data_IF_608575496610
#
_entry.id   IF_608575496610
#
_cell.length_a   1.000
_cell.length_b   1.000
_cell.length_c   1.000
_cell.angle_alpha   90.00
_cell.angle_beta   90.00
_cell.angle_gamma   90.00
#
_symmetry.space_group_name_H-M   'P 1'
#
loop_
_entity.id
_entity.type
_entity.pdbx_description
1 polymer ?
#
# COMPACT_ATOMS: atom_id res chain seq x y z
N UNK A 1 8.23 0.28 -25.00
CA UNK A 1 7.90 1.24 -24.40
C UNK A 1 6.81 1.86 -23.13
N UNK A 2 7.35 1.73 -22.07
CA UNK A 2 6.51 1.62 -21.04
C UNK A 2 6.86 2.97 -20.47
N UNK A 3 6.29 4.33 -21.19
CA UNK A 3 6.29 5.72 -20.45
C UNK A 3 5.02 6.05 -20.48
N UNK A 4 4.23 5.50 -18.88
CA UNK A 4 2.79 6.20 -18.20
C UNK A 4 3.43 6.44 -16.91
N UNK A 5 4.69 6.17 -16.81
CA UNK A 5 4.77 7.00 -15.42
C UNK A 5 4.03 8.28 -15.08
N UNK A 6 3.00 8.08 -14.71
CA UNK A 6 2.09 9.06 -14.38
C UNK A 6 2.95 10.19 -13.39
N UNK A 7 1.90 10.94 -12.59
CA UNK A 7 2.76 12.09 -11.46
C UNK A 7 3.38 11.35 -11.14
N UNK A 8 4.96 11.52 -10.49
CA UNK A 8 5.84 11.42 -9.31
C UNK A 8 5.06 11.19 -7.71
N UNK A 9 4.95 10.10 -7.34
CA UNK A 9 4.75 9.67 -6.15
C UNK A 9 5.35 10.95 -5.13
N UNK A 10 4.65 11.73 -4.61
CA UNK A 10 5.08 12.67 -3.31
C UNK A 10 5.47 11.58 -2.26
N UNK A 11 5.90 12.30 -0.81
CA UNK A 11 5.87 11.89 0.32
C UNK A 11 4.70 11.52 0.98
N UNK A 12 4.17 12.38 1.19
CA UNK A 12 2.56 12.34 1.37
C UNK A 12 1.67 11.86 0.99
N UNK A 13 1.40 11.77 -0.27
CA UNK A 13 1.07 10.14 -1.13
C UNK A 13 1.41 8.78 -0.61
N UNK A 14 2.88 8.45 -0.48
CA UNK A 14 2.75 7.50 0.00
C UNK A 14 2.55 6.72 1.44
N UNK A 15 2.74 7.96 2.52
CA UNK A 15 2.30 7.64 3.40
C UNK A 15 0.96 7.89 3.60
N UNK A 16 -0.15 8.66 3.19
CA UNK A 16 -1.64 8.30 3.37
C UNK A 16 -1.83 6.27 2.34
N UNK A 17 -1.24 6.14 1.52
CA UNK A 17 -1.40 4.84 0.65
C UNK A 17 -1.23 3.94 1.86
N UNK A 18 0.19 3.89 2.77
CA UNK A 18 0.82 3.10 3.67
C UNK A 18 -0.51 3.25 4.77
N UNK A 19 -0.93 4.27 5.77
CA UNK A 19 -1.78 4.42 6.47
C UNK A 19 -3.62 3.58 6.26
N UNK A 20 -3.83 3.94 4.57
CA UNK A 20 -4.83 3.29 4.36
C UNK A 20 -4.96 1.73 4.30
N UNK A 21 -3.76 1.27 3.44
CA UNK A 21 -3.19 -0.07 3.96
C UNK A 21 -3.56 -0.36 4.76
N UNK A 22 -2.94 -0.23 6.51
CA UNK A 22 -3.11 -0.72 7.05
C UNK A 22 -4.58 -0.25 8.35
N UNK A 23 -5.31 0.62 7.27
CA UNK A 23 -6.99 0.60 7.95
C UNK A 23 -7.56 -0.36 6.96
N UNK A 24 -6.44 -1.24 6.07
CA UNK A 24 -7.33 -2.53 5.69
C UNK A 24 -8.35 -1.35 4.20
N UNK A 25 -8.26 -0.76 3.95
CA UNK A 25 -8.89 -0.02 2.60
C UNK A 25 -9.06 -0.89 1.40
N UNK A 26 -9.20 -0.85 0.37
CA UNK A 26 -9.46 -1.50 -0.60
C UNK A 26 -8.84 -0.15 -1.86
N UNK A 27 -8.42 -0.78 -2.86
CA UNK A 27 -7.74 -0.74 -3.83
C UNK A 27 -7.94 0.51 -4.16
N UNK A 28 -9.54 0.56 -4.67
CA UNK A 28 -10.37 1.37 -5.11
C UNK A 28 -10.62 2.71 -4.51
N UNK A 29 -11.00 2.34 -3.54
CA UNK A 29 -11.07 3.51 -2.52
C UNK A 29 -9.85 4.30 -1.93
N UNK A 30 -8.63 3.98 -1.96
CA UNK A 30 -7.43 4.62 -2.06
C UNK A 30 -7.02 5.45 -3.30
N UNK A 31 -7.53 4.97 -4.28
CA UNK A 31 -7.28 5.54 -5.47
C UNK A 31 -7.48 6.51 -5.92
N UNK A 32 -9.30 6.78 -5.20
CA UNK A 32 -10.23 7.57 -5.70
C UNK A 32 -9.87 8.44 -4.20
N UNK A 33 -9.10 8.47 -3.35
CA UNK A 33 -8.53 9.15 -2.37
C UNK A 33 -7.36 10.17 -2.64
N UNK A 34 -6.53 9.49 -3.44
CA UNK A 34 -5.49 9.88 -3.79
C UNK A 34 -5.25 11.08 -5.27
N UNK A 35 -6.08 10.77 -5.80
CA UNK A 35 -6.64 11.27 -7.12
C UNK A 35 -5.77 10.50 -8.26
N UNK A 36 -5.69 9.16 -8.23
CA UNK A 36 -4.76 8.09 -8.73
C UNK A 36 -6.12 6.88 -9.44
N UNK A 37 -5.34 6.54 -10.37
CA UNK A 37 -5.70 5.35 -10.75
C UNK A 37 -5.40 3.90 -9.85
N UNK A 38 -6.75 2.94 -9.75
CA UNK A 38 -6.00 1.57 -9.35
C UNK A 38 -5.09 1.07 -9.71
N UNK A 39 -4.63 0.58 -11.02
CA UNK A 39 -3.24 0.41 -11.24
C UNK A 39 -1.82 1.10 -10.78
N UNK A 40 -2.09 2.10 -10.90
CA UNK A 40 -1.15 3.04 -10.45
C UNK A 40 -0.73 2.88 -8.83
N UNK A 41 -1.54 2.56 -8.02
CA UNK A 41 -2.02 2.48 -6.83
C UNK A 41 -1.49 1.08 -6.65
N UNK A 42 -1.54 -0.48 -7.41
CA UNK A 42 -1.02 -1.09 -7.73
C UNK A 42 0.46 -1.44 -7.70
N UNK A 43 0.72 -0.55 -8.50
CA UNK A 43 2.18 -0.81 -8.93
C UNK A 43 3.30 -0.08 -7.72
N UNK A 44 2.01 0.71 -7.70
CA UNK A 44 3.03 1.34 -5.73
C UNK A 44 3.28 0.29 -4.93
N UNK A 45 2.39 0.02 -4.52
CA UNK A 45 2.52 -1.11 -3.41
C UNK A 45 3.14 -2.13 -3.73
N UNK A 46 3.36 -2.64 -5.18
CA UNK A 46 4.50 -3.64 -5.95
C UNK A 46 5.88 -2.63 -5.44
N UNK A 47 6.02 -1.80 -6.06
CA UNK A 47 7.03 -1.06 -5.44
C UNK A 47 7.71 -1.05 -4.37
N UNK A 48 6.78 -0.79 -3.28
CA UNK A 48 7.24 -0.59 -2.14
C UNK A 48 7.53 -1.90 -1.61
N UNK A 49 6.91 -3.31 -1.72
CA UNK A 49 7.30 -4.54 -1.23
C UNK A 49 8.30 -4.68 -1.99
N UNK A 50 8.84 -4.44 -3.07
CA UNK A 50 9.90 -4.79 -3.72
C UNK A 50 11.54 -3.81 -3.31
N UNK A 51 11.12 -3.00 -2.20
CA UNK A 51 12.19 -1.82 -1.32
C UNK A 51 12.09 -2.52 0.02
N UNK A 52 11.32 -3.50 0.19
CA UNK A 52 11.42 -3.72 1.95
C UNK A 52 10.53 -2.58 2.84
N UNK A 53 9.82 -1.66 2.24
CA UNK A 53 9.19 -0.75 2.92
C UNK A 53 7.84 -1.16 3.00
N UNK A 54 7.44 -2.61 2.09
CA UNK A 54 6.22 -2.47 2.83
C UNK A 54 6.08 -4.54 2.66
N UNK A 55 5.12 -4.81 3.65
CA UNK A 55 5.20 -6.32 4.02
C UNK A 55 3.50 -7.18 3.98
N UNK A 56 3.53 -7.85 2.95
CA UNK A 56 2.19 -8.47 2.89
C UNK A 56 2.19 -9.69 3.40
N UNK A 57 1.34 -9.46 4.62
CA UNK A 57 1.12 -11.34 5.57
C UNK A 57 0.00 -11.62 5.14
N UNK A 58 -0.33 -13.18 5.54
CA UNK A 58 -1.72 -13.47 5.36
C UNK A 58 -1.89 -13.07 6.55
N UNK A 59 -3.85 -13.17 6.47
CA UNK A 59 -4.40 -12.95 7.78
C UNK A 59 -4.16 -13.93 9.18
N UNK A 60 -3.74 -15.47 8.59
CA UNK A 60 -3.04 -16.09 10.04
C UNK A 60 -2.03 -15.50 10.65
N UNK A 61 -1.04 -15.28 9.52
CA UNK A 61 0.10 -14.78 9.90
C UNK A 61 0.40 -13.40 10.87
N UNK A 62 -1.11 -12.46 10.23
CA UNK A 62 -0.69 -11.12 10.74
C UNK A 62 -1.81 -11.58 12.59
N UNK A 63 -2.47 -12.30 12.43
CA UNK A 63 -3.46 -12.35 13.96
C UNK A 63 -2.38 -13.58 15.07
N UNK A 64 -1.64 -13.90 14.41
CA UNK A 64 -0.60 -14.68 15.24
C UNK A 64 0.54 -13.75 15.94
N UNK A 65 0.86 -12.78 14.48
CA UNK A 65 1.81 -11.48 15.07
C UNK A 65 1.07 -10.68 16.37
N UNK A 66 -0.25 -10.23 16.12
CA UNK A 66 -0.68 -9.19 17.12
C UNK A 66 -0.71 -10.01 18.24
N UNK A 67 -1.47 -11.31 18.16
CA UNK A 67 -1.56 -12.16 19.76
C UNK A 67 -0.10 -11.91 20.01
N UNK A 68 1.20 -11.99 19.64
CA UNK A 68 2.71 -12.40 20.61
C UNK A 68 2.83 -11.32 20.78
N UNK A 69 2.55 -10.05 20.04
CA UNK A 69 2.25 -8.51 20.83
C UNK A 69 1.97 -7.98 21.60
N UNK A 70 0.59 -8.56 21.82
CA UNK A 70 -0.31 -7.99 23.09
C UNK A 70 0.20 -8.72 24.38
N UNK A 71 1.29 -9.76 24.88
CA UNK A 71 1.67 -10.04 25.63
C UNK A 71 3.02 -9.76 26.15
#
# INVERSE_FOLDING_TARGET
>A
MLNSMGAPWTVVEEEHLIESLELNCDIVSIANALGRSPPAVGLKIIHLYQKGRLVVMSEPTYEAWVHRRSQ
#
